data_IF_302205166899
#
_entry.id   IF_302205166899
#
_cell.length_a   1.000
_cell.length_b   1.000
_cell.length_c   1.000
_cell.angle_alpha   90.00
_cell.angle_beta   90.00
_cell.angle_gamma   90.00
#
_symmetry.space_group_name_H-M   'P 1'
#
loop_
_entity.id
_entity.type
_entity.pdbx_description
1 polymer ?
#
# COMPACT_ATOMS: atom_id res chain seq x y z
N UNK A 1 -49.52 22.51 2.53
CA UNK A 1 -48.44 21.46 3.14
C UNK A 1 -46.92 21.92 2.55
N UNK A 2 -45.83 22.96 3.10
CA UNK A 2 -44.76 23.32 2.18
C UNK A 2 -43.75 21.91 2.99
N UNK A 3 -43.08 21.41 2.66
CA UNK A 3 -42.02 20.30 3.01
C UNK A 3 -40.87 21.19 3.35
N UNK A 4 -40.31 21.24 4.46
CA UNK A 4 -39.09 22.25 4.44
C UNK A 4 -37.53 20.73 3.96
N UNK A 5 -37.09 21.21 3.15
CA UNK A 5 -35.83 20.58 2.82
C UNK A 5 -34.67 20.85 4.32
N UNK A 6 -34.82 19.68 4.50
CA UNK A 6 -33.36 19.40 5.34
C UNK A 6 -32.03 19.65 4.51
N UNK A 7 -31.48 21.22 4.92
CA UNK A 7 -29.93 21.24 4.25
C UNK A 7 -29.54 20.33 5.40
N UNK A 8 -28.11 19.27 4.36
CA UNK A 8 -27.06 18.55 4.80
C UNK A 8 -26.45 19.38 5.92
N UNK A 9 -26.25 18.98 7.34
CA UNK A 9 -24.86 19.97 8.26
C UNK A 9 -24.33 19.54 7.25
N UNK A 10 -23.11 20.59 7.44
CA UNK A 10 -21.63 20.46 6.87
C UNK A 10 -21.20 19.97 8.09
N UNK A 11 -20.19 18.38 7.26
CA UNK A 11 -19.85 17.66 8.54
C UNK A 11 -18.80 18.17 9.54
N UNK A 12 -18.59 18.86 10.75
CA UNK A 12 -17.49 19.54 11.29
C UNK A 12 -16.21 19.24 10.47
N UNK A 13 -15.73 20.36 10.15
CA UNK A 13 -13.77 20.08 9.96
C UNK A 13 -13.36 20.30 11.11
N UNK A 14 -13.07 19.36 11.71
CA UNK A 14 -12.48 19.09 13.24
C UNK A 14 -12.50 17.49 13.70
N UNK A 15 -13.07 16.60 13.06
CA UNK A 15 -12.64 15.39 13.27
C UNK A 15 -11.35 14.89 13.98
N UNK A 16 -11.08 14.87 14.71
CA UNK A 16 -9.80 14.17 15.92
C UNK A 16 -9.33 13.13 14.89
N UNK A 17 -8.02 13.02 14.87
CA UNK A 17 -7.53 12.05 13.47
C UNK A 17 -8.13 10.62 13.73
N UNK A 18 -8.68 10.25 13.65
CA UNK A 18 -9.18 8.36 13.62
C UNK A 18 -7.44 8.46 13.99
N UNK A 19 -7.14 7.50 14.65
CA UNK A 19 -6.43 6.56 15.02
C UNK A 19 -5.60 6.06 13.96
N UNK A 20 -4.94 6.19 13.00
CA UNK A 20 -4.21 5.24 11.93
C UNK A 20 -3.03 4.65 12.66
N UNK A 21 -2.88 3.15 12.29
CA UNK A 21 -2.04 2.62 12.65
C UNK A 21 -0.96 2.55 11.42
N UNK A 22 0.00 2.72 12.05
CA UNK A 22 1.49 2.95 10.73
C UNK A 22 1.52 1.62 10.96
N UNK A 23 1.97 0.65 10.35
CA UNK A 23 2.63 -0.48 10.20
C UNK A 23 4.11 -0.96 9.13
N UNK A 24 4.62 -1.14 9.80
CA UNK A 24 6.43 -1.58 9.09
C UNK A 24 6.18 -2.20 7.81
N UNK A 25 6.93 -1.86 6.76
CA UNK A 25 6.99 -2.53 5.47
C UNK A 25 7.02 -4.20 5.39
N UNK A 26 7.98 -4.93 6.49
CA UNK A 26 7.61 -6.07 6.87
C UNK A 26 6.52 -7.20 7.57
N UNK A 27 5.82 -6.03 8.28
CA UNK A 27 4.62 -6.41 9.01
C UNK A 27 4.44 -6.41 10.14
N UNK A 28 6.22 -6.30 10.80
CA UNK A 28 6.44 -7.53 12.00
C UNK A 28 6.16 -6.24 13.18
N UNK A 29 6.07 -5.12 12.76
CA UNK A 29 5.63 -3.67 13.90
C UNK A 29 4.48 -3.00 13.32
N UNK A 30 3.92 -2.21 14.40
CA UNK A 30 2.72 -1.45 14.24
C UNK A 30 3.18 -0.15 15.34
N UNK A 31 2.67 1.04 14.78
CA UNK A 31 2.34 2.23 16.01
C UNK A 31 1.17 2.91 15.91
N UNK A 32 0.66 3.20 16.85
CA UNK A 32 -0.68 4.24 16.78
C UNK A 32 -0.56 4.99 17.57
N UNK A 33 -0.92 6.55 17.63
CA UNK A 33 -1.01 7.17 19.10
C UNK A 33 -2.64 7.00 19.21
N UNK A 34 -2.79 6.79 20.60
CA UNK A 34 -4.04 6.13 21.58
C UNK A 34 -4.59 6.91 22.38
N UNK A 35 -5.39 6.91 22.69
CA UNK A 35 -6.35 7.69 23.96
C UNK A 35 -6.74 6.86 25.05
N UNK A 36 -6.33 7.28 26.23
CA UNK A 36 -6.92 6.94 27.86
C UNK A 36 -7.09 8.20 28.75
N UNK A 37 -8.59 7.90 28.31
CA UNK A 37 -9.57 9.20 29.10
C UNK A 37 -8.82 10.57 28.15
N UNK A 38 -8.35 11.65 28.96
CA UNK A 38 -7.87 12.93 27.78
C UNK A 38 -6.70 12.86 27.37
N UNK A 39 -5.49 11.90 27.76
CA UNK A 39 -4.53 11.76 27.61
C UNK A 39 -4.16 11.18 26.65
N UNK A 40 -3.38 11.54 25.28
CA UNK A 40 -2.74 10.72 24.25
C UNK A 40 -1.33 10.07 24.62
N UNK A 41 -1.26 8.99 24.19
CA UNK A 41 0.24 8.66 24.04
C UNK A 41 0.54 7.51 22.61
N UNK A 42 1.59 7.07 22.60
CA UNK A 42 2.52 6.40 21.81
C UNK A 42 2.04 5.14 21.71
N UNK A 43 1.68 4.21 21.04
CA UNK A 43 1.43 2.60 21.73
C UNK A 43 1.91 1.91 20.25
N UNK A 44 2.78 0.95 20.60
CA UNK A 44 3.82 -0.14 19.96
C UNK A 44 2.87 -1.24 19.99
N UNK A 45 3.04 -2.19 18.50
CA UNK A 45 2.64 -3.05 18.19
C UNK A 45 3.50 -4.31 18.10
N UNK A 46 3.45 -4.89 18.51
CA UNK A 46 4.06 -6.57 17.95
C UNK A 46 3.08 -7.47 17.19
N UNK A 47 3.40 -7.21 15.65
CA UNK A 47 2.05 -7.89 15.04
C UNK A 47 2.82 -9.36 14.47
N UNK A 48 3.78 -9.33 14.12
CA UNK A 48 4.79 -10.88 13.95
C UNK A 48 4.70 -11.78 15.22
N UNK A 49 4.89 -13.05 15.19
CA UNK A 49 4.46 -14.08 16.10
C UNK A 49 2.77 -14.60 16.57
N UNK A 50 3.13 -15.54 17.23
CA UNK A 50 1.38 -16.57 17.43
C UNK A 50 0.51 -15.79 17.88
N UNK A 51 0.95 -14.65 18.83
CA UNK A 51 0.19 -13.70 19.74
C UNK A 51 0.66 -12.20 19.22
N UNK A 52 0.19 -11.23 18.69
CA UNK A 52 -0.15 -9.82 18.53
C UNK A 52 -0.22 -9.21 20.14
N UNK A 53 0.66 -8.40 19.81
CA UNK A 53 0.53 -7.85 21.69
C UNK A 53 1.13 -6.14 21.49
N UNK A 54 0.10 -5.39 21.97
CA UNK A 54 0.84 -3.90 22.49
C UNK A 54 1.70 -3.38 23.78
N UNK A 55 2.30 -2.43 23.39
CA UNK A 55 2.80 -2.06 24.33
C UNK A 55 2.14 -0.29 24.14
N UNK A 56 1.86 0.27 25.87
CA UNK A 56 1.88 1.53 26.04
C UNK A 56 3.07 2.08 26.13
N UNK A 57 3.76 3.29 25.80
CA UNK A 57 4.86 3.86 25.61
C UNK A 57 4.58 5.63 26.32
N UNK A 58 4.61 5.59 27.48
CA UNK A 58 3.84 6.69 28.13
C UNK A 58 4.88 7.83 28.33
N UNK A 59 5.36 8.69 27.95
CA UNK A 59 6.24 9.63 28.38
C UNK A 59 5.76 10.77 30.09
N UNK A 60 6.55 11.25 29.99
CA UNK A 60 6.65 12.25 30.98
C UNK A 60 5.09 13.38 30.88
N UNK A 61 4.94 13.70 29.83
CA UNK A 61 3.57 14.39 29.55
C UNK A 61 2.80 13.73 28.37
N UNK A 62 1.62 14.02 28.57
CA UNK A 62 0.80 13.17 27.54
C UNK A 62 1.01 14.39 25.97
N UNK A 63 0.90 12.98 24.67
CA UNK A 63 1.17 13.55 23.50
C UNK A 63 0.09 15.05 23.04
N UNK A 64 0.05 15.71 22.11
CA UNK A 64 -0.62 16.71 21.61
C UNK A 64 -1.39 15.57 20.64
N UNK A 65 -2.59 16.05 20.27
CA UNK A 65 -3.33 15.21 18.98
C UNK A 65 -2.60 15.37 17.73
N UNK A 66 -1.67 16.23 17.43
CA UNK A 66 -1.13 16.57 16.39
C UNK A 66 0.19 15.78 16.21
N UNK A 67 0.51 15.22 17.12
CA UNK A 67 1.70 13.97 17.35
C UNK A 67 1.43 12.87 16.39
N UNK A 68 2.61 12.89 15.20
CA UNK A 68 3.03 11.76 14.09
C UNK A 68 3.80 10.63 14.69
N UNK A 69 2.94 9.51 14.54
CA UNK A 69 3.64 8.15 15.05
C UNK A 69 3.95 6.98 14.02
N UNK A 70 5.62 6.19 14.12
CA UNK A 70 5.59 5.35 12.92
C UNK A 70 6.66 4.98 13.95
N UNK A 71 6.12 3.12 13.36
CA UNK A 71 7.59 1.91 14.17
C UNK A 71 8.31 1.97 13.42
N UNK A 72 9.50 1.48 14.04
CA UNK A 72 10.61 1.32 13.06
C UNK A 72 11.21 -0.66 13.17
N UNK A 73 11.89 -0.68 12.34
CA UNK A 73 11.87 -2.52 12.29
C UNK A 73 12.87 -3.28 13.23
N UNK A 74 13.55 -1.93 14.65
CA UNK A 74 14.02 -2.54 15.17
C UNK A 74 12.93 -2.44 16.58
N UNK A 75 11.75 -2.43 16.46
CA UNK A 75 10.58 -1.97 16.99
C UNK A 75 10.63 -1.09 18.11
N UNK A 76 11.27 0.13 17.84
CA UNK A 76 11.37 1.52 18.62
C UNK A 76 10.03 2.07 17.76
N UNK A 77 9.34 3.34 18.14
CA UNK A 77 8.61 4.36 17.44
C UNK A 77 9.14 5.22 17.59
N UNK A 78 9.12 6.21 16.22
CA UNK A 78 9.46 7.35 15.82
C UNK A 78 8.08 8.01 16.31
N UNK A 79 8.48 9.32 17.10
CA UNK A 79 7.64 10.29 17.57
C UNK A 79 7.98 11.51 16.90
N UNK A 80 6.87 12.21 16.21
CA UNK A 80 7.44 13.13 15.20
C UNK A 80 6.13 14.40 16.46
N UNK A 81 6.44 15.39 17.20
CA UNK A 81 6.11 16.37 17.69
C UNK A 81 6.21 17.59 16.75
N UNK A 82 4.53 18.65 16.96
CA UNK A 82 4.79 19.54 16.67
C UNK A 82 5.24 20.65 17.98
N UNK A 83 6.62 21.74 17.95
CA UNK A 83 6.89 22.32 18.51
C UNK A 83 7.00 23.87 18.60
N UNK A 84 5.85 24.95 18.27
CA UNK A 84 6.71 26.23 18.40
C UNK A 84 7.73 26.42 17.12
N UNK A 85 6.91 26.07 15.91
CA UNK A 85 7.52 26.58 14.32
C UNK A 85 8.75 25.35 14.09
N UNK A 86 8.59 24.20 14.90
CA UNK A 86 9.90 23.17 14.67
C UNK A 86 8.92 21.89 14.75
N UNK A 87 9.42 21.00 14.48
CA UNK A 87 9.21 19.06 14.48
C UNK A 87 10.18 19.20 15.23
N UNK A 88 10.22 18.29 16.33
CA UNK A 88 11.11 17.33 17.04
C UNK A 88 10.92 16.12 17.09
N UNK A 89 11.72 15.43 16.39
CA UNK A 89 12.01 13.67 16.73
C UNK A 89 12.57 13.00 17.83
N UNK A 90 12.05 11.65 18.00
CA UNK A 90 12.74 10.67 19.01
C UNK A 90 12.07 9.54 18.91
N UNK A 91 12.64 9.03 19.42
CA UNK A 91 12.97 7.24 19.69
C UNK A 91 12.36 6.64 20.98
N UNK A 92 11.34 6.17 20.75
CA UNK A 92 10.52 5.78 22.01
C UNK A 92 10.31 3.87 21.91
N UNK A 93 11.10 3.58 22.92
CA UNK A 93 10.65 2.08 23.45
C UNK A 93 10.61 1.47 24.77
N UNK A 94 10.22 0.36 25.23
CA UNK A 94 9.80 -0.29 26.18
C UNK A 94 11.44 -0.23 27.32
N UNK A 95 11.23 -0.13 28.22
CA UNK A 95 12.32 -0.31 29.43
C UNK A 95 11.95 -1.23 30.16
N UNK A 96 10.77 -2.00 30.56
CA UNK A 96 10.51 -2.99 31.04
C UNK A 96 9.52 -2.56 31.70
N UNK A 97 9.76 -1.62 32.92
CA UNK A 97 8.48 -0.65 34.19
C UNK A 97 8.21 0.44 32.55
N UNK A 98 9.11 0.79 32.31
CA UNK A 98 8.84 2.21 31.80
C UNK A 98 9.42 2.42 30.38
N UNK A 99 9.03 3.34 29.55
CA UNK A 99 9.42 4.34 27.98
C UNK A 99 11.04 4.48 28.46
N UNK A 100 12.12 4.30 27.80
CA UNK A 100 12.34 4.76 27.30
C UNK A 100 12.68 6.19 26.10
N UNK A 101 13.65 7.22 25.59
CA UNK A 101 13.09 7.66 24.78
C UNK A 101 14.97 8.52 24.67
N UNK A 102 15.20 8.63 23.09
CA UNK A 102 16.04 8.91 22.67
C UNK A 102 15.83 10.37 21.74
N UNK A 103 16.34 11.24 21.98
CA UNK A 103 16.23 12.56 21.00
C UNK A 103 17.05 12.20 20.11
N UNK A 104 16.33 12.73 18.97
CA UNK A 104 16.44 12.58 17.48
C UNK A 104 17.34 13.94 16.60
N UNK A 105 16.25 14.71 17.12
CA UNK A 105 16.97 16.35 16.69
C UNK A 105 15.27 17.22 16.79
N UNK A 106 15.72 17.85 15.33
CA UNK A 106 14.24 18.76 14.68
C UNK A 106 14.83 19.35 13.79
N UNK A 107 13.45 19.40 13.35
CA UNK A 107 13.41 19.90 11.93
C UNK A 107 12.89 21.34 12.04
N UNK A 108 13.43 22.68 11.37
CA UNK A 108 12.74 23.71 11.78
C UNK A 108 11.63 24.19 10.61
N UNK A 109 10.69 24.48 11.12
CA UNK A 109 9.54 24.86 9.86
C UNK A 109 8.78 26.58 10.18
N UNK A 110 9.78 27.35 10.23
CA UNK A 110 9.87 29.13 10.70
C UNK A 110 8.16 29.38 9.93
N UNK A 111 8.36 28.88 8.51
CA UNK A 111 6.62 29.53 8.01
C UNK A 111 5.53 28.49 8.92
N UNK A 112 4.62 29.43 8.91
CA UNK A 112 3.00 28.94 9.25
C UNK A 112 2.51 28.28 8.16
N UNK A 113 2.66 28.14 6.99
CA UNK A 113 2.65 27.32 5.53
C UNK A 113 3.11 26.38 5.65
N UNK A 114 4.05 26.22 5.94
CA UNK A 114 4.44 24.99 6.09
C UNK A 114 4.56 23.88 6.93
N UNK A 115 4.02 22.52 6.57
CA UNK A 115 3.11 21.63 7.21
C UNK A 115 4.52 20.27 6.91
N UNK A 116 4.37 19.63 7.72
CA UNK A 116 5.50 18.46 8.19
C UNK A 116 4.57 17.54 8.56
N UNK A 117 5.02 15.99 7.86
CA UNK A 117 4.29 14.87 8.08
C UNK A 117 5.46 13.64 7.87
N UNK A 118 5.28 12.76 8.78
CA UNK A 118 6.32 11.27 8.35
C UNK A 118 5.71 10.76 6.80
N UNK A 119 6.54 10.25 6.01
CA UNK A 119 6.41 9.75 5.46
C UNK A 119 6.50 8.06 5.43
N UNK A 120 5.77 7.32 4.65
CA UNK A 120 5.38 6.07 4.82
C UNK A 120 6.66 5.45 5.60
N UNK A 121 6.57 4.21 6.24
CA UNK A 121 7.91 3.18 6.88
C UNK A 121 8.89 3.05 5.70
N UNK A 122 10.08 2.98 5.74
CA UNK A 122 10.68 2.76 4.58
C UNK A 122 11.25 1.26 4.70
N UNK A 123 11.23 0.36 3.58
CA UNK A 123 11.07 -0.66 2.96
C UNK A 123 12.40 -1.42 3.90
N UNK A 124 13.65 -1.01 4.19
CA UNK A 124 14.86 -1.64 5.48
C UNK A 124 14.11 -1.23 7.22
N UNK A 125 13.41 -0.34 7.25
CA UNK A 125 12.57 -0.30 8.80
C UNK A 125 14.10 0.48 9.39
N UNK A 126 15.25 0.99 9.11
CA UNK A 126 15.93 1.41 9.48
C UNK A 126 16.18 2.86 9.55
N UNK A 127 15.80 3.54 8.74
CA UNK A 127 15.37 4.53 7.78
C UNK A 127 13.86 5.19 8.47
N UNK A 128 14.26 6.65 8.62
CA UNK A 128 12.65 7.20 8.64
C UNK A 128 12.79 8.49 7.94
N UNK A 129 11.83 8.83 7.51
CA UNK A 129 11.59 9.96 6.66
C UNK A 129 10.63 11.20 6.55
N UNK A 130 10.49 12.46 6.56
CA UNK A 130 9.30 13.37 6.37
C UNK A 130 9.69 14.66 5.29
N UNK A 131 7.88 14.32 5.37
CA UNK A 131 8.02 15.91 4.14
C UNK A 131 7.76 17.04 4.59
N UNK A 132 8.47 18.22 4.30
CA UNK A 132 7.66 19.30 5.04
C UNK A 132 7.22 20.09 3.51
N UNK A 133 6.28 20.44 3.58
CA UNK A 133 5.53 21.13 2.26
C UNK A 133 5.04 22.52 2.79
N UNK A 134 5.96 23.22 1.93
CA UNK A 134 5.51 24.77 2.11
C UNK A 134 4.84 25.13 0.62
N UNK A 135 5.01 26.73 0.65
CA UNK A 135 4.16 27.02 -0.57
C UNK A 135 4.51 26.75 -1.90
N UNK A 136 5.93 26.79 -2.39
CA UNK A 136 6.51 27.35 -3.48
C UNK A 136 7.60 25.28 -3.33
N UNK A 137 8.08 25.13 -3.16
CA UNK A 137 8.62 23.91 -2.73
C UNK A 137 8.38 23.03 -1.32
N UNK A 138 9.10 21.58 -1.86
CA UNK A 138 8.97 20.69 -0.87
C UNK A 138 9.90 19.85 -0.30
N UNK A 139 10.25 20.15 0.55
CA UNK A 139 11.75 19.12 1.18
C UNK A 139 11.42 17.80 1.78
N UNK A 140 12.17 16.71 1.12
CA UNK A 140 12.25 15.53 1.98
C UNK A 140 13.23 15.23 2.99
N UNK A 141 13.34 15.45 4.38
CA UNK A 141 14.32 15.27 5.54
C UNK A 141 14.30 13.72 5.68
N UNK A 142 15.34 13.20 5.76
CA UNK A 142 15.91 11.66 6.25
C UNK A 142 15.95 11.66 8.37
N UNK A 143 14.61 11.43 8.73
CA UNK A 143 14.78 12.10 9.97
C UNK A 143 15.40 11.05 11.03
N UNK A 144 15.74 9.52 10.83
CA UNK A 144 16.21 8.57 11.13
C UNK A 144 17.26 7.67 10.33
N UNK A 145 18.31 7.37 10.67
CA UNK A 145 19.52 6.46 9.73
C UNK A 145 20.34 8.02 9.50
N UNK A 146 20.60 9.14 9.54
CA UNK A 146 21.34 9.83 9.25
C UNK A 146 22.72 9.66 10.42
N UNK A 147 23.86 11.03 10.17
CA UNK A 147 24.69 10.61 11.03
C UNK A 147 24.69 11.42 11.99
N UNK A 148 24.56 12.61 11.69
CA UNK A 148 23.90 14.09 12.80
C UNK A 148 22.87 14.15 13.07
N UNK A 149 21.57 13.15 12.61
CA UNK A 149 19.94 13.76 12.94
C UNK A 149 19.75 14.20 11.63
N UNK A 150 18.36 14.87 11.57
CA UNK A 150 17.19 15.21 10.63
C UNK A 150 18.17 15.77 9.57
N UNK A 151 18.43 15.13 8.45
CA UNK A 151 19.12 16.00 6.93
C UNK A 151 17.94 16.02 5.71
N UNK A 152 18.45 17.50 5.27
CA UNK A 152 17.71 17.60 3.67
C UNK A 152 18.27 16.59 3.18
N UNK A 153 17.76 15.73 2.37
CA UNK A 153 18.19 14.85 1.22
C UNK A 153 17.44 15.12 -0.06
N UNK A 154 16.18 15.51 -0.36
CA UNK A 154 16.11 16.83 -1.36
C UNK A 154 14.89 17.72 -1.21
N UNK A 155 14.68 18.57 -2.54
CA UNK A 155 14.00 20.04 -2.46
C UNK A 155 13.31 19.48 -3.78
N UNK A 156 12.36 19.83 -3.77
CA UNK A 156 11.41 19.71 -4.99
C UNK A 156 10.51 20.70 -5.31
N UNK A 157 10.79 21.73 -6.09
CA UNK A 157 9.22 22.73 -6.73
C UNK A 157 8.34 22.15 -6.86
N UNK A 158 7.31 22.72 -5.93
CA UNK A 158 5.95 22.71 -6.23
C UNK A 158 5.59 22.04 -4.74
N UNK A 159 4.38 22.06 -4.57
CA UNK A 159 3.97 21.41 -3.65
C UNK A 159 3.79 19.66 -3.58
N UNK A 160 4.03 18.96 -2.52
CA UNK A 160 4.29 17.46 -2.63
C UNK A 160 3.10 17.23 -1.43
N UNK A 161 2.82 15.86 -1.78
CA UNK A 161 2.00 14.74 -1.16
C UNK A 161 2.18 13.50 -1.77
N UNK A 162 1.15 12.55 -1.03
CA UNK A 162 1.69 11.19 -0.91
C UNK A 162 3.07 10.28 -0.63
N UNK A 163 3.75 9.57 -0.92
CA UNK A 163 4.52 9.24 -0.43
C UNK A 163 4.66 7.68 -0.63
N UNK A 164 5.35 7.00 -1.83
CA UNK A 164 5.34 5.43 -1.99
C UNK A 164 6.86 5.26 -2.41
N UNK A 165 6.64 4.17 -1.31
CA UNK A 165 8.74 3.34 -2.02
C UNK A 165 8.45 2.79 -3.13
N UNK A 166 8.90 2.92 -4.36
CA UNK A 166 9.05 2.26 -5.40
C UNK A 166 9.83 0.96 -5.49
N UNK A 167 11.01 0.42 -4.83
CA UNK A 167 12.36 -0.06 -4.73
C UNK A 167 12.29 -0.81 -3.27
N UNK A 168 12.95 -1.80 -2.91
CA UNK A 168 12.97 -2.66 -1.31
C UNK A 168 14.26 -1.87 -0.94
N UNK A 169 14.94 -1.41 -1.21
CA UNK A 169 16.32 -0.33 -0.78
C UNK A 169 15.79 0.53 -0.18
N UNK A 170 14.63 1.43 -0.51
CA UNK A 170 14.04 2.86 0.02
C UNK A 170 15.13 3.84 -0.29
N UNK A 171 15.28 3.57 -1.69
CA UNK A 171 16.06 4.43 -2.47
C UNK A 171 15.02 5.67 -3.52
N UNK A 172 14.37 4.88 -3.98
CA UNK A 172 13.24 5.53 -5.24
C UNK A 172 12.01 5.89 -4.19
N UNK A 173 11.39 6.76 -4.26
CA UNK A 173 10.38 7.63 -3.34
C UNK A 173 9.34 8.11 -4.87
N UNK A 174 8.12 7.54 -4.50
CA UNK A 174 7.31 8.53 -5.65
C UNK A 174 6.47 9.30 -4.59
N UNK A 175 6.24 10.76 -5.30
CA UNK A 175 5.62 11.80 -4.42
C UNK A 175 4.71 12.62 -5.70
N UNK A 176 2.95 13.05 -5.15
CA UNK A 176 2.71 13.78 -5.85
C UNK A 176 2.72 14.59 -6.01
N UNK A 177 3.17 15.68 -6.97
CA UNK A 177 3.60 17.24 -7.27
C UNK A 177 2.54 17.93 -7.86
N UNK A 178 2.66 18.61 -7.41
CA UNK A 178 1.25 19.74 -7.23
C UNK A 178 2.00 21.00 -8.14
N UNK A 179 1.81 21.83 -9.03
CA UNK A 179 2.49 22.96 -9.99
C UNK A 179 1.11 23.53 -10.61
N UNK A 180 1.09 24.72 -10.10
CA UNK A 180 -0.01 25.17 -10.86
C UNK A 180 -1.21 24.54 -10.04
N UNK A 181 -1.96 24.34 -11.01
CA UNK A 181 -3.50 23.34 -10.85
C UNK A 181 -3.39 22.05 -11.04
N UNK A 182 -2.24 21.42 -11.50
CA UNK A 182 -2.21 19.87 -12.18
C UNK A 182 -0.78 19.29 -11.09
N UNK A 183 -1.49 18.25 -10.51
CA UNK A 183 -0.93 16.91 -9.86
C UNK A 183 -0.38 15.95 -10.91
N UNK A 184 1.10 15.44 -10.70
CA UNK A 184 1.59 14.73 -11.15
C UNK A 184 2.66 14.12 -10.46
N UNK A 185 2.64 12.83 -10.85
CA UNK A 185 3.42 11.84 -9.55
C UNK A 185 4.47 11.93 -10.23
N UNK A 186 5.65 11.93 -9.33
CA UNK A 186 7.64 12.01 -10.00
C UNK A 186 8.11 11.26 -9.06
N UNK A 187 8.96 11.05 -9.25
CA UNK A 187 10.33 9.78 -8.48
C UNK A 187 11.18 10.73 -8.35
N UNK A 188 11.68 10.43 -6.70
CA UNK A 188 12.78 11.29 -6.11
C UNK A 188 13.71 9.95 -6.06
N UNK A 189 15.00 10.45 -6.68
CA UNK A 189 15.88 9.00 -6.26
C UNK A 189 17.04 10.06 -5.15
N UNK A 190 16.57 9.20 -3.65
CA UNK A 190 17.46 9.86 -2.67
C UNK A 190 18.83 9.63 -2.61
N UNK A 191 19.35 8.69 -3.39
CA UNK A 191 21.22 8.49 -3.74
C UNK A 191 21.53 9.34 -4.40
N UNK A 192 20.88 9.98 -5.45
CA UNK A 192 21.20 10.83 -6.40
C UNK A 192 21.00 11.81 -6.24
N UNK A 193 21.19 12.99 -5.07
CA UNK A 193 21.15 13.72 -4.25
C UNK A 193 19.36 14.62 -4.72
N UNK A 194 18.20 13.98 -4.47
CA UNK A 194 17.35 14.22 -5.12
C UNK A 194 16.71 14.44 -6.31
N UNK A 195 17.35 13.84 -7.37
CA UNK A 195 16.90 13.51 -8.68
C UNK A 195 15.70 13.38 -9.59
N UNK A 196 14.95 14.33 -9.53
CA UNK A 196 13.36 14.40 -9.79
C UNK A 196 13.80 13.62 -11.10
N UNK A 197 12.45 12.57 -12.09
CA UNK A 197 11.67 12.57 -12.95
C UNK A 197 10.20 11.94 -12.89
N UNK A 198 9.94 12.64 -14.15
CA UNK A 198 8.48 12.20 -13.90
C UNK A 198 7.96 10.34 -14.05
N UNK A 199 7.02 10.63 -13.31
CA UNK A 199 6.35 8.85 -13.10
C UNK A 199 5.11 8.43 -14.05
N UNK A 200 4.27 9.43 -13.40
CA UNK A 200 3.14 9.62 -13.82
C UNK A 200 2.81 10.17 -14.33
N UNK A 201 2.35 10.70 -16.22
CA UNK A 201 2.01 11.70 -16.88
C UNK A 201 0.91 10.76 -18.02
N UNK A 202 -0.56 10.28 -17.97
CA UNK A 202 -1.78 10.19 -18.40
C UNK A 202 -2.00 10.87 -18.99
N UNK A 203 -2.24 11.92 -19.27
CA UNK A 203 -2.89 12.95 -20.10
C UNK A 203 -1.73 14.07 -19.62
N UNK A 204 -1.95 15.54 -20.47
CA UNK A 204 -1.44 17.12 -20.08
C UNK A 204 -2.37 17.41 -18.99
N UNK A 205 -3.77 17.56 -19.14
CA UNK A 205 -4.35 18.54 -17.89
C UNK A 205 -5.08 17.08 -17.53
N UNK A 206 -4.81 16.52 -16.99
CA UNK A 206 -5.13 15.33 -16.07
C UNK A 206 -4.40 15.11 -14.56
N UNK A 207 -4.95 15.20 -13.14
CA UNK A 207 -4.57 14.81 -12.07
C UNK A 207 -4.16 13.53 -12.18
N UNK A 208 -2.87 13.17 -12.18
CA UNK A 208 -2.38 11.70 -11.70
C UNK A 208 -1.53 11.59 -10.60
N UNK A 209 -1.95 10.97 -9.83
CA UNK A 209 -1.71 10.48 -8.44
C UNK A 209 -1.46 9.08 -8.33
N UNK A 210 -0.37 8.66 -7.68
CA UNK A 210 0.33 7.22 -6.80
C UNK A 210 -0.48 6.84 -5.57
N UNK A 211 -1.13 5.99 -5.90
CA UNK A 211 -1.56 5.60 -4.00
C UNK A 211 -0.80 4.77 -3.81
N UNK A 212 -0.20 3.29 -4.70
CA UNK A 212 0.61 2.40 -4.11
C UNK A 212 1.22 2.01 -5.08
N UNK A 213 2.20 0.77 -4.58
CA UNK A 213 3.20 0.24 -5.55
C UNK A 213 3.66 -1.13 -5.11
N UNK A 214 3.59 -2.27 -5.88
CA UNK A 214 4.36 -3.14 -5.22
C UNK A 214 6.07 -3.62 -5.78
N UNK A 215 6.96 -2.97 -5.23
CA UNK A 215 8.51 -3.34 -5.78
C UNK A 215 8.62 -4.79 -6.29
N UNK A 216 8.42 -5.75 -6.43
CA UNK A 216 8.74 -6.88 -6.65
C UNK A 216 8.05 -7.27 -7.97
N UNK A 217 6.58 -6.90 -8.05
CA UNK A 217 5.73 -6.88 -9.09
C UNK A 217 5.49 -5.91 -10.48
N UNK A 218 6.33 -4.91 -9.56
CA UNK A 218 6.27 -3.03 -10.30
C UNK A 218 4.73 -2.55 -10.53
N UNK A 219 3.58 -3.49 -9.44
CA UNK A 219 1.95 -3.23 -9.81
C UNK A 219 1.93 -1.52 -9.21
N UNK A 220 1.63 -0.60 -9.80
CA UNK A 220 0.60 0.66 -9.67
C UNK A 220 -0.83 0.79 -9.52
N UNK A 221 -1.22 1.48 -8.36
CA UNK A 221 -2.20 1.64 -8.34
C UNK A 221 -2.33 3.11 -8.66
N UNK A 222 -3.27 3.45 -8.94
CA UNK A 222 -2.98 4.94 -9.47
C UNK A 222 -4.72 5.53 -9.37
N UNK A 223 -4.56 7.00 -9.02
CA UNK A 223 -5.90 7.75 -8.89
C UNK A 223 -5.54 8.76 -10.05
N UNK A 224 -6.50 8.56 -11.27
CA UNK A 224 -6.45 9.67 -12.55
C UNK A 224 -8.09 10.23 -12.71
N UNK A 225 -7.90 11.58 -13.03
CA UNK A 225 -9.13 11.76 -13.72
C UNK A 225 -9.13 11.82 -15.25
N UNK A 226 -7.88 11.62 -15.59
CA UNK A 226 -7.71 11.57 -17.61
C UNK A 226 -8.97 10.47 -17.99
N UNK A 227 -9.56 9.54 -17.62
CA UNK A 227 -10.80 8.65 -18.65
C UNK A 227 -11.70 10.03 -18.93
N UNK A 228 -12.28 10.73 -17.43
CA UNK A 228 -13.29 11.37 -17.33
C UNK A 228 -12.94 12.94 -16.56
N UNK A 229 -12.18 13.74 -17.20
CA UNK A 229 -12.13 15.18 -16.76
C UNK A 229 -13.10 15.80 -15.33
N UNK A 230 -12.11 15.97 -14.32
CA UNK A 230 -12.90 16.28 -12.88
C UNK A 230 -13.58 15.10 -12.22
N UNK A 231 -13.44 13.93 -12.79
CA UNK A 231 -14.06 12.85 -12.03
C UNK A 231 -12.87 11.52 -11.59
N UNK A 232 -12.23 11.62 -10.49
CA UNK A 232 -10.93 11.17 -10.28
C UNK A 232 -11.67 9.79 -10.50
N UNK A 233 -10.74 8.70 -11.08
CA UNK A 233 -10.86 7.05 -11.23
C UNK A 233 -10.23 6.34 -10.93
N UNK A 234 -10.32 5.28 -9.82
CA UNK A 234 -8.77 4.26 -10.05
C UNK A 234 -8.13 3.40 -10.81
N UNK A 235 -6.98 3.62 -11.10
CA UNK A 235 -6.58 2.64 -12.32
C UNK A 235 -5.90 1.69 -11.98
N UNK A 236 -4.61 1.29 -12.75
CA UNK A 236 -3.13 0.46 -12.46
C UNK A 236 -2.59 0.22 -13.34
N UNK A 237 -1.11 0.11 -13.11
CA UNK A 237 -0.13 -0.02 -14.54
C UNK A 237 0.80 -0.81 -13.81
N UNK A 238 1.65 -0.78 -14.57
CA UNK A 238 3.09 -1.51 -13.97
C UNK A 238 4.21 -0.54 -14.32
N UNK A 239 4.97 -0.61 -13.54
CA UNK A 239 6.22 0.05 -13.42
C UNK A 239 7.44 0.14 -14.29
N UNK A 240 7.71 0.69 -15.42
CA UNK A 240 8.70 -0.02 -16.08
C UNK A 240 7.94 -0.02 -17.48
N UNK A 241 6.47 -0.45 -17.74
CA UNK A 241 5.61 -0.84 -19.11
C UNK A 241 5.18 0.33 -19.68
N UNK A 242 5.40 -0.22 -20.98
CA UNK A 242 4.81 0.90 -22.22
C UNK A 242 3.41 0.74 -22.03
N UNK A 243 2.95 -0.29 -21.52
CA UNK A 243 0.84 -0.29 -21.74
C UNK A 243 0.47 0.69 -20.81
N UNK A 244 -0.11 1.13 -21.36
CA UNK A 244 -1.24 2.57 -21.08
C UNK A 244 -1.85 1.67 -19.53
N UNK A 245 -2.24 2.96 -18.44
CA UNK A 245 -2.75 2.77 -17.71
C UNK A 245 -4.21 1.81 -17.97
N UNK A 246 -4.62 1.19 -16.88
CA UNK A 246 -6.52 0.80 -17.01
C UNK A 246 -7.04 0.79 -16.12
N UNK A 247 -8.13 1.17 -16.62
CA UNK A 247 -9.29 2.02 -15.21
C UNK A 247 -10.62 1.55 -15.20
N UNK A 248 -10.71 0.17 -14.40
CA UNK A 248 -11.84 -0.85 -14.88
C UNK A 248 -12.70 -0.10 -13.88
N UNK A 249 -13.85 -0.45 -14.69
CA UNK A 249 -15.05 -0.55 -14.18
C UNK A 249 -15.79 -0.72 -12.80
N UNK A 250 -15.15 -1.95 -12.21
CA UNK A 250 -15.36 -2.96 -11.33
C UNK A 250 -15.21 -2.16 -9.68
N UNK A 251 -13.99 -1.43 -10.10
CA UNK A 251 -13.57 -0.28 -9.31
C UNK A 251 -14.24 0.74 -8.80
N UNK A 252 -15.38 1.14 -9.67
CA UNK A 252 -15.99 1.95 -9.78
C UNK A 252 -17.61 1.73 -8.66
N UNK A 253 -17.44 1.71 -7.61
CA UNK A 253 -18.38 1.55 -6.76
C UNK A 253 -19.50 2.53 -6.50
N UNK A 254 -20.74 2.55 -6.45
CA UNK A 254 -22.09 3.25 -6.45
C UNK A 254 -21.89 3.93 -5.18
N UNK A 255 -22.34 5.58 -4.83
CA UNK A 255 -22.21 5.93 -3.68
C UNK A 255 -21.06 5.20 -2.60
N UNK A 256 -20.30 4.59 -3.07
CA UNK A 256 -19.04 4.00 -2.18
C UNK A 256 -17.75 5.27 -2.17
N UNK A 257 -16.80 5.25 -1.84
CA UNK A 257 -15.53 5.51 -1.45
C UNK A 257 -14.86 4.29 -1.71
N UNK A 258 -13.41 3.94 -2.65
CA UNK A 258 -12.59 3.07 -2.59
C UNK A 258 -11.21 3.30 -2.70
N UNK A 259 -10.40 2.73 -1.54
CA UNK A 259 -8.92 3.45 -1.05
C UNK A 259 -8.37 2.21 -0.94
N UNK A 260 -7.24 1.63 -2.01
CA UNK A 260 -6.02 0.74 -1.86
C UNK A 260 -5.27 1.16 -0.59
N UNK A 261 -5.39 -0.20 0.07
CA UNK A 261 -4.59 0.12 1.05
C UNK A 261 -3.07 -1.04 1.47
N UNK A 262 -3.48 -1.94 1.18
CA UNK A 262 -2.01 -2.56 0.06
C UNK A 262 -2.08 -4.05 -1.18
N UNK A 263 -1.16 -4.18 -1.40
CA UNK A 263 -0.93 -4.89 -2.68
C UNK A 263 0.16 -6.27 -1.51
N UNK A 264 -1.02 -7.07 -1.94
CA UNK A 264 0.04 -9.18 -2.26
C UNK A 264 1.51 -8.94 -2.82
N UNK A 265 2.63 -9.21 -1.68
CA UNK A 265 4.14 -8.79 -2.38
C UNK A 265 4.02 -9.52 -3.63
N UNK A 266 4.77 -9.56 -4.87
CA UNK A 266 4.97 -10.25 -5.96
C UNK A 266 5.86 -10.93 -6.27
N UNK A 267 6.89 -11.63 -5.46
CA UNK A 267 7.67 -11.77 -5.88
C UNK A 267 7.88 -13.19 -6.66
N UNK A 268 6.59 -14.11 -6.85
CA UNK A 268 6.15 -14.70 -7.77
C UNK A 268 5.35 -14.70 -8.76
N UNK A 269 4.60 -13.62 -8.43
CA UNK A 269 3.61 -13.44 -9.02
C UNK A 269 3.37 -12.26 -10.26
N UNK A 270 2.57 -12.70 -11.47
CA UNK A 270 2.61 -11.55 -11.81
C UNK A 270 1.99 -10.18 -11.36
N UNK A 271 2.24 -8.66 -11.97
CA UNK A 271 1.23 -8.09 -11.95
C UNK A 271 -0.26 -8.15 -11.62
N UNK A 272 -0.45 -8.51 -12.80
CA UNK A 272 -2.33 -9.06 -12.82
C UNK A 272 -2.74 -9.69 -11.76
N UNK A 273 -1.93 -10.78 -11.34
CA UNK A 273 -2.57 -12.29 -10.43
C UNK A 273 -2.18 -11.25 -8.85
N UNK A 274 -1.49 -10.24 -8.61
CA UNK A 274 -1.50 -9.62 -7.25
C UNK A 274 -2.95 -9.45 -6.47
N UNK A 275 -2.78 -9.83 -5.48
CA UNK A 275 -4.19 -9.11 -4.75
C UNK A 275 -3.83 -7.88 -4.37
N UNK A 276 -4.95 -7.12 -4.06
CA UNK A 276 -5.26 -5.51 -3.86
C UNK A 276 -6.12 -5.82 -2.81
N UNK A 277 -5.67 -5.43 -1.38
CA UNK A 277 -6.90 -4.99 -0.67
C UNK A 277 -7.43 -3.43 -0.73
N UNK A 278 -8.45 -3.15 -0.58
CA UNK A 278 -9.71 -1.70 -0.69
C UNK A 278 -10.31 -1.42 0.85
N UNK A 279 -10.35 -0.74 1.09
CA UNK A 279 -10.59 -0.28 2.14
C UNK A 279 -12.17 0.64 0.71
N UNK A 280 -13.47 -0.12 0.88
CA UNK A 280 -14.88 0.66 0.85
C UNK A 280 -16.06 0.94 1.50
N UNK A 281 -15.70 2.59 1.62
CA UNK A 281 -16.91 3.04 2.81
C UNK A 281 -18.24 3.30 1.91
N UNK A 282 -19.20 2.89 2.64
CA UNK A 282 -20.18 3.44 1.95
C UNK A 282 -20.87 3.75 3.22
N UNK A 283 -22.39 3.79 2.60
CA UNK A 283 -23.24 4.89 3.84
C UNK A 283 -23.68 4.33 4.75
N UNK A 284 -23.31 2.85 4.65
CA UNK A 284 -24.02 2.42 6.33
C UNK A 284 -22.58 1.59 6.84
N UNK A 285 -21.42 1.96 6.56
CA UNK A 285 -19.88 1.55 7.06
C UNK A 285 -19.02 1.30 6.17
N UNK A 286 -17.98 0.55 6.58
CA UNK A 286 -16.81 0.68 5.83
C UNK A 286 -16.56 -1.29 5.85
N UNK A 287 -16.08 -1.21 4.30
CA UNK A 287 -15.65 -3.00 4.28
C UNK A 287 -14.36 -3.02 3.56
N UNK A 288 -13.65 -4.65 3.64
CA UNK A 288 -12.69 -4.48 3.14
C UNK A 288 -13.47 -5.40 1.86
N UNK A 289 -12.29 -4.73 0.47
CA UNK A 289 -12.85 -5.22 -1.26
C UNK A 289 -10.77 -6.42 -1.05
N UNK A 290 -11.27 -6.91 -1.65
CA UNK A 290 -10.25 -7.94 -2.26
C UNK A 290 -10.64 -8.11 -4.12
N UNK A 291 -9.75 -7.81 -4.69
CA UNK A 291 -9.61 -7.37 -6.07
C UNK A 291 -8.10 -7.69 -6.91
N UNK A 292 -8.43 -8.00 -7.57
CA UNK A 292 -7.12 -8.54 -8.39
C UNK A 292 -6.73 -8.08 -10.11
N UNK A 293 -6.15 -7.11 -10.75
CA UNK A 293 -6.28 -6.76 -11.82
C UNK A 293 -6.45 -7.94 -13.28
N UNK A 294 -6.24 -8.98 -13.33
CA UNK A 294 -6.57 -9.88 -13.95
C UNK A 294 -8.48 -9.92 -13.98
N UNK A 295 -9.34 -9.85 -12.58
CA UNK A 295 -10.33 -9.82 -12.35
C UNK A 295 -11.21 -8.76 -12.61
N UNK A 296 -12.80 -8.92 -13.01
CA UNK A 296 -13.84 -8.15 -13.00
C UNK A 296 -14.33 -7.84 -12.18
N UNK A 297 -14.35 -8.32 -11.00
CA UNK A 297 -14.85 -8.23 -10.25
C UNK A 297 -14.08 -7.73 -8.70
N UNK A 298 -15.14 -6.71 -7.70
CA UNK A 298 -14.26 -6.99 -6.31
C UNK A 298 -15.21 -8.03 -5.31
N UNK A 299 -14.29 -8.53 -4.39
CA UNK A 299 -15.11 -9.26 -3.69
C UNK A 299 -15.12 -8.65 -2.40
N UNK A 300 -16.40 -8.08 -1.81
CA UNK A 300 -16.72 -7.35 -0.44
C UNK A 300 -16.56 -8.33 0.23
N UNK A 301 -16.00 -8.35 1.63
CA UNK A 301 -15.97 -8.93 3.21
C UNK A 301 -16.15 -8.23 4.25
N UNK A 302 -16.88 -8.52 4.83
CA UNK A 302 -17.06 -7.85 6.28
C UNK A 302 -15.73 -7.72 6.77
N UNK A 303 -15.87 -6.06 7.43
CA UNK A 303 -14.74 -6.14 8.57
C UNK A 303 -14.50 -6.04 9.93
N UNK A 304 -13.59 -7.04 9.98
CA UNK A 304 -13.26 -7.11 11.60
C UNK A 304 -13.79 -6.40 12.36
N UNK A 305 -14.68 -6.70 13.33
CA UNK A 305 -14.83 -5.41 14.67
C UNK A 305 -13.41 -4.73 15.12
N UNK A 306 -13.62 -3.64 15.05
CA UNK A 306 -12.58 -2.77 15.44
C UNK A 306 -11.24 -2.70 14.86
N UNK A 307 -11.68 -3.32 13.54
CA UNK A 307 -10.30 -2.66 12.33
C UNK A 307 -10.33 -1.08 12.58
N UNK A 308 -8.72 -1.64 12.21
CA UNK A 308 -7.77 0.26 12.26
C UNK A 308 -8.09 -0.01 10.75
N UNK A 309 -9.28 1.00 10.59
CA UNK A 309 -9.59 1.24 8.72
C UNK A 309 -8.39 1.59 7.72
N UNK A 310 -8.30 0.99 6.93
CA UNK A 310 -7.25 1.05 5.99
C UNK A 310 -6.12 0.96 6.46
N UNK A 311 -6.10 -0.01 7.30
CA UNK A 311 -4.69 -0.74 7.69
C UNK A 311 -4.42 -2.39 7.43
N UNK A 312 -3.37 -2.56 7.00
CA UNK A 312 -3.34 -4.42 6.74
C UNK A 312 -2.19 -4.16 6.18
N UNK A 313 -1.83 -5.39 5.66
CA UNK A 313 -0.55 -5.70 4.34
C UNK A 313 -1.08 -7.70 4.21
N UNK A 314 -0.17 -7.78 3.45
CA UNK A 314 0.07 -9.39 3.16
C UNK A 314 0.93 -9.68 3.35
N UNK A 315 0.90 -11.72 3.73
CA UNK A 315 1.62 -12.24 3.77
C UNK A 315 2.19 -13.06 2.71
N UNK A 316 3.26 -13.36 1.90
CA UNK A 316 4.11 -13.60 0.89
C UNK A 316 3.10 -14.81 0.25
N UNK A 317 2.42 -15.94 1.65
CA UNK A 317 0.89 -17.08 1.50
C UNK A 317 -0.21 -16.58 0.65
N UNK A 318 -0.21 -14.96 0.81
CA UNK A 318 -1.84 -14.58 0.25
C UNK A 318 -2.56 -14.69 1.35
N UNK A 319 -2.43 -14.37 2.41
CA UNK A 319 -3.09 -13.90 3.74
C UNK A 319 -3.12 -12.49 3.99
N UNK A 320 -3.85 -11.87 4.01
CA UNK A 320 -4.37 -10.27 4.17
C UNK A 320 -4.46 -10.39 5.77
N UNK A 321 -3.62 -9.92 5.94
CA UNK A 321 -3.35 -9.32 7.76
C UNK A 321 -4.28 -8.43 8.06
N UNK A 322 -5.29 -7.91 8.67
CA UNK A 322 -6.25 -6.56 9.34
C UNK A 322 -5.91 -6.69 10.70
N UNK A 323 -5.43 -5.58 11.26
CA UNK A 323 -5.09 -5.11 12.72
C UNK A 323 -6.62 -4.68 13.78
N UNK A 324 -6.76 -5.12 14.72
CA UNK A 324 -8.12 -4.53 15.14
C UNK A 324 -7.48 -4.36 16.78
N UNK A 325 -8.75 -3.23 17.09
CA UNK A 325 -8.61 -3.43 18.67
C UNK A 325 -10.35 -3.17 18.98
N UNK A 326 -10.56 -4.01 19.96
CA UNK A 326 -11.83 -3.81 20.57
C UNK A 326 -11.46 -3.69 22.35
N UNK A 327 -12.64 -3.66 23.12
CA UNK A 327 -12.09 -3.39 24.22
C UNK A 327 -11.87 -5.06 24.95
N UNK A 328 -12.16 -5.65 24.27
CA UNK A 328 -11.80 -7.28 25.01
C UNK A 328 -10.10 -7.71 24.49
N UNK A 329 -10.16 -7.12 23.28
CA UNK A 329 -8.49 -7.48 22.61
C UNK A 329 -7.87 -6.17 22.19
N UNK A 330 -7.80 -5.86 22.88
CA UNK A 330 -6.61 -4.23 23.22
C UNK A 330 -5.65 -4.18 21.98
N UNK A 331 -5.17 -5.16 20.87
CA UNK A 331 -4.27 -5.67 20.25
C UNK A 331 -4.65 -6.99 19.36
N UNK A 332 -5.10 -7.07 18.34
CA UNK A 332 -5.45 -8.39 17.46
C UNK A 332 -5.05 -8.40 16.02
N UNK A 333 -4.49 -9.33 15.41
CA UNK A 333 -4.74 -9.15 13.47
C UNK A 333 -6.12 -10.74 13.03
N UNK A 334 -6.92 -9.99 12.43
CA UNK A 334 -7.68 -11.24 11.69
C UNK A 334 -6.87 -11.34 10.56
N UNK A 335 -7.36 -12.32 9.93
CA UNK A 335 -6.27 -12.90 9.15
C UNK A 335 -7.45 -13.33 7.92
N UNK A 336 -7.25 -12.99 6.36
CA UNK A 336 -8.41 -13.47 5.19
C UNK A 336 -7.68 -14.10 4.64
N UNK A 337 -7.79 -14.93 4.02
CA UNK A 337 -7.29 -15.48 2.72
C UNK A 337 -8.15 -15.36 1.56
N UNK A 338 -7.15 -15.14 0.73
CA UNK A 338 -7.53 -14.44 -0.70
C UNK A 338 -8.90 -15.95 -1.33
N UNK A 339 -9.76 -15.05 -1.78
CA UNK A 339 -10.75 -16.10 -2.42
C UNK A 339 -10.07 -16.54 -3.41
N UNK A 340 -9.84 -18.31 -3.82
CA UNK A 340 -9.51 -18.85 -4.26
C UNK A 340 -9.79 -18.63 -5.81
N UNK A 341 -9.82 -18.72 -6.82
CA UNK A 341 -10.00 -18.60 -8.13
C UNK A 341 -10.41 -20.06 -8.69
N UNK A 342 -11.23 -20.74 -8.28
CA UNK A 342 -12.34 -21.21 -8.66
C UNK A 342 -13.17 -20.83 -9.96
N UNK A 343 -12.56 -21.16 -11.18
CA UNK A 343 -13.21 -20.66 -12.55
C UNK A 343 -14.81 -21.73 -12.43
N UNK A 344 -15.85 -20.87 -12.64
CA UNK A 344 -17.21 -20.99 -12.56
C UNK A 344 -17.40 -21.77 -12.85
N UNK A 345 -17.36 -23.47 -12.15
CA UNK A 345 -18.33 -24.51 -12.27
C UNK A 345 -20.03 -24.06 -12.59
N UNK A 346 -20.78 -24.43 -13.63
CA UNK A 346 -22.08 -24.39 -13.49
C UNK A 346 -22.61 -25.55 -13.09
N UNK A 347 -23.10 -25.62 -11.44
CA UNK A 347 -24.01 -26.35 -11.06
C UNK A 347 -24.82 -26.90 -11.82
N UNK A 348 -24.99 -27.84 -12.84
CA UNK A 348 -25.67 -28.90 -13.24
C UNK A 348 -26.42 -29.63 -11.91
N UNK A 349 -27.69 -29.30 -11.72
CA UNK A 349 -28.29 -30.18 -10.76
C UNK A 349 -28.59 -31.29 -11.53
N UNK A 350 -28.07 -32.61 -11.11
CA UNK A 350 -28.67 -33.67 -11.55
C UNK A 350 -29.01 -34.66 -10.18
N UNK A 351 -30.34 -34.73 -10.29
CA UNK A 351 -31.24 -35.68 -10.26
C UNK A 351 -30.97 -36.91 -9.43
N UNK A 352 -30.72 -37.35 -8.46
CA UNK A 352 -30.38 -38.36 -7.80
C UNK A 352 -31.63 -39.84 -7.76
N UNK A 353 -31.64 -40.42 -9.19
CA UNK A 353 -32.61 -41.52 -8.27
C UNK A 353 -31.56 -42.79 -7.76
N UNK A 354 -32.22 -43.91 -6.77
CA UNK A 354 -30.98 -45.21 -6.20
C UNK A 354 -31.31 -46.39 -7.38
N UNK A 355 -30.41 -46.55 -7.35
CA UNK A 355 -29.80 -47.93 -7.55
C UNK A 355 -29.08 -49.20 -7.02
N UNK A 356 -30.08 -50.37 -6.81
CA UNK A 356 -29.43 -51.35 -5.79
C UNK A 356 -28.34 -52.37 -6.37
N UNK A 357 -27.23 -53.03 -6.31
CA UNK A 357 -26.23 -53.90 -6.38
C UNK A 357 -26.36 -55.10 -6.87
N UNK A 358 -25.55 -55.60 -7.87
CA UNK A 358 -25.78 -56.68 -8.15
C UNK A 358 -23.96 -57.37 -8.86
N UNK A 359 -23.14 -57.71 -8.23
CA UNK A 359 -22.85 -59.13 -8.76
C UNK A 359 -21.50 -59.64 -9.08
N UNK A 360 -20.53 -59.80 -9.12
CA UNK A 360 -19.56 -61.20 -9.42
C UNK A 360 -18.70 -61.35 -10.47
N UNK A 361 -17.45 -61.59 -10.47
CA UNK A 361 -16.96 -62.51 -10.73
C UNK A 361 -15.63 -62.10 -11.91
N UNK A 362 -14.40 -62.29 -11.28
CA UNK A 362 -13.10 -63.24 -11.78
C UNK A 362 -12.25 -62.58 -12.61
N UNK A 363 -11.40 -62.57 -12.60
CA UNK A 363 -9.86 -63.16 -13.47
C UNK A 363 -9.68 -63.46 -14.48
N UNK A 364 -8.28 -63.00 -15.39
CA UNK A 364 -7.57 -62.82 -16.24
C UNK A 364 -6.56 -62.13 -16.17
N UNK A 365 -5.48 -63.03 -16.64
CA UNK A 365 -3.58 -63.06 -16.35
C UNK A 365 -3.60 -62.87 -18.12
N UNK A 366 -2.63 -62.18 -18.49
CA UNK A 366 -1.84 -62.56 -20.06
C UNK A 366 -0.85 -61.04 -20.33
N UNK A 367 0.62 -61.63 -20.25
CA UNK A 367 1.43 -61.45 -21.28
C UNK A 367 1.60 -60.75 -22.36
N UNK A 368 2.65 -59.86 -21.89
CA UNK A 368 4.13 -60.11 -22.82
C UNK A 368 3.80 -59.60 -23.96
N UNK A 369 4.61 -58.52 -24.97
CA UNK A 369 4.82 -58.14 -26.25
C UNK A 369 6.08 -57.15 -26.55
N UNK A 370 6.86 -57.42 -26.76
CA UNK A 370 8.02 -56.76 -27.04
C UNK A 370 7.95 -56.73 -28.30
N UNK A 371 8.45 -55.48 -28.92
CA UNK A 371 9.25 -54.93 -30.36
C UNK A 371 9.26 -53.74 -30.62
N UNK A 372 10.81 -53.88 -30.48
CA UNK A 372 11.60 -53.00 -30.87
C UNK A 372 11.45 -52.76 -32.60
N UNK A 373 12.53 -51.81 -32.83
CA UNK A 373 12.25 -50.25 -33.74
C UNK A 373 12.62 -50.47 -35.39
N UNK A 374 12.29 -49.32 -35.90
CA UNK A 374 12.78 -49.18 -37.42
C UNK A 374 12.73 -47.77 -37.92
N UNK A 375 13.54 -47.00 -38.35
CA UNK A 375 14.63 -45.85 -38.26
C UNK A 375 13.80 -44.72 -38.87
N UNK A 376 14.14 -43.67 -38.18
CA UNK A 376 14.26 -42.06 -38.69
C UNK A 376 14.12 -41.70 -40.29
N UNK A 377 13.43 -40.33 -40.14
CA UNK A 377 13.42 -39.68 -40.71
C UNK A 377 13.86 -38.52 -40.55
N UNK A 378 14.05 -37.39 -40.75
CA UNK A 378 15.03 -36.34 -40.25
C UNK A 378 13.80 -35.33 -40.64
N UNK A 379 13.76 -34.96 -38.93
CA UNK A 379 13.08 -33.77 -38.69
C UNK A 379 13.49 -32.03 -39.18
N UNK A 380 12.87 -31.53 -39.88
CA UNK A 380 13.02 -30.06 -40.07
C UNK A 380 13.32 -29.22 -38.44
N UNK A 381 13.82 -27.94 -38.34
CA UNK A 381 13.86 -27.14 -37.28
C UNK A 381 12.95 -26.38 -37.17
N UNK A 382 12.51 -26.65 -35.72
CA UNK A 382 11.17 -25.92 -35.57
C UNK A 382 11.65 -24.22 -35.60
N UNK A 383 10.79 -23.16 -35.90
CA UNK A 383 11.05 -21.64 -36.35
C UNK A 383 11.02 -20.87 -34.86
N UNK A 384 12.33 -20.03 -34.55
CA UNK A 384 12.62 -19.55 -33.79
C UNK A 384 11.42 -19.18 -32.90
N UNK A 385 10.96 -19.51 -31.35
CA UNK A 385 10.02 -18.79 -30.58
C UNK A 385 10.40 -17.45 -30.48
N UNK A 386 9.56 -16.96 -30.42
CA UNK A 386 9.59 -15.31 -30.17
C UNK A 386 10.20 -15.04 -28.68
N UNK A 387 11.51 -14.29 -28.56
CA UNK A 387 11.93 -13.97 -27.51
C UNK A 387 10.64 -13.05 -26.35
N UNK A 388 10.05 -13.59 -25.73
CA UNK A 388 9.60 -11.86 -24.89
C UNK A 388 10.25 -11.30 -24.50
N UNK A 389 10.56 -9.93 -24.96
CA UNK A 389 11.29 -9.09 -24.68
C UNK A 389 10.74 -8.48 -23.47
N UNK A 390 11.77 -8.24 -22.20
CA UNK A 390 11.77 -7.97 -21.09
C UNK A 390 12.03 -6.10 -21.03
N UNK A 391 10.90 -6.20 -20.38
CA UNK A 391 10.44 -4.70 -19.90
C UNK A 391 11.57 -4.04 -19.68
N UNK A 392 11.56 -2.83 -20.25
CA UNK A 392 13.32 -1.85 -19.67
C UNK A 392 12.55 -1.00 -18.48
N UNK A 393 13.48 -0.73 -17.80
CA UNK A 393 12.45 0.15 -16.72
C UNK A 393 12.74 1.20 -17.25
N UNK A 394 11.85 2.21 -16.72
CA UNK A 394 11.66 3.60 -17.37
C UNK A 394 12.85 4.43 -16.89
N UNK A 395 13.31 4.19 -16.20
CA UNK A 395 14.73 4.81 -16.17
C UNK A 395 16.34 4.67 -17.49
N UNK A 396 15.79 3.33 -18.22
CA UNK A 396 16.33 3.29 -19.70
C UNK A 396 15.83 3.71 -20.54
N UNK A 397 15.16 4.57 -20.48
CA UNK A 397 13.96 5.17 -21.81
C UNK A 397 15.38 5.94 -22.24
N UNK A 398 15.44 5.98 -23.43
CA UNK A 398 16.59 7.35 -24.11
C UNK A 398 16.06 8.45 -24.15
N UNK A 399 16.58 8.92 -23.39
CA UNK A 399 16.27 10.67 -23.21
C UNK A 399 16.81 11.15 -24.42
N UNK A 400 15.79 11.48 -25.74
CA UNK A 400 16.51 11.76 -26.67
C UNK A 400 17.27 12.95 -26.79
N UNK A 401 18.69 13.06 -27.71
CA UNK A 401 19.67 14.12 -27.18
C UNK A 401 18.79 15.57 -28.24
N UNK A 402 18.52 16.09 -27.00
CA UNK A 402 18.36 17.49 -27.35
C UNK A 402 19.15 17.99 -28.22
N UNK A 403 18.90 18.28 -29.53
CA UNK A 403 19.77 19.41 -30.71
C UNK A 403 19.48 20.57 -30.49
N UNK A 404 21.11 21.23 -29.72
CA UNK A 404 20.89 22.76 -29.35
C UNK A 404 21.07 22.98 -31.11
N UNK A 405 20.04 23.98 -31.42
CA UNK A 405 21.05 24.79 -32.63
C UNK A 405 20.68 25.82 -31.83
#
# INVERSE_FOLDING_TARGET
MTACAIEPEAAPEGGAPESGCTITADGAYGARLTRDGDSWYPERWTLDGPEPYAVSLPVNQPEEPGTQVQPMGDGRVLVCRPVAGRHVFCLLYPTGPGTGEVMIGAVECPDDDTRLRLLPPAPGGENAYALAVGRHSSAVWQVVGGAFGPERVAEIPGRCSGGVWLDRAGRMLALDREIGDRTKAVVVDLERAGEISPLLQIADDSDDRLLLADPDSGLLLIRSDAPSPGEERLGWGVLGSTLPVRFPECLRLADCAVTPFAIQPGQVLTPENCGVALRIDGPVGSWVGLWRPDRRQVHQLAAPAGWLAGTGWWTQDGVLQLPYATAEVPCGVARMAAPSGEAGGSGGAGDAGPEDPVGGGAAGQGASGTSSPAPGEPSQPDPPEPVAARPVPLQQAPLGRLVTN
#
